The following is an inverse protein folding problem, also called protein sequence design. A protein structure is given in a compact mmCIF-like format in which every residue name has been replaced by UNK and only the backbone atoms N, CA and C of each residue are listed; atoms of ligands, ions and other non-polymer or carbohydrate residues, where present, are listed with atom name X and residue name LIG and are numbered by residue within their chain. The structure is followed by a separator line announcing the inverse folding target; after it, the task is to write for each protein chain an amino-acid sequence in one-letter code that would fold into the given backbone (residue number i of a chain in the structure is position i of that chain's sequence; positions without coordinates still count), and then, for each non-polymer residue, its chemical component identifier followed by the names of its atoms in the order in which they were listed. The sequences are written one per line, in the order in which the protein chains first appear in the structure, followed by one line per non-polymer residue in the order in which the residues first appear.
data_IF_588020284316
#
_entry.id   IF_588020284316
#
_cell.length_a   1.000
_cell.length_b   1.000
_cell.length_c   1.000
_cell.angle_alpha   90.00
_cell.angle_beta   90.00
_cell.angle_gamma   90.00
#
_symmetry.space_group_name_H-M   'P 1'
#
loop_
_entity.id
_entity.type
_entity.pdbx_description
1 polymer ?
#
# COMPACT_ATOMS: atom_id res chain seq x y z
N UNK A 1 -19.34 4.49 -8.39
CA UNK A 1 -19.98 5.58 -8.12
C UNK A 1 -21.66 6.12 -8.35
N UNK A 2 -22.20 6.51 -7.28
CA UNK A 2 -23.93 6.93 -7.96
C UNK A 2 -24.05 7.98 -7.32
N UNK A 3 -24.72 9.15 -8.08
CA UNK A 3 -24.69 10.76 -7.60
C UNK A 3 -23.32 10.82 -7.08
N UNK A 4 -22.73 10.66 -7.44
CA UNK A 4 -21.31 11.12 -6.84
C UNK A 4 -20.86 10.91 -5.64
N UNK A 5 -20.96 10.16 -4.94
CA UNK A 5 -20.88 9.14 -3.70
C UNK A 5 -20.03 7.66 -4.36
N UNK A 6 -19.37 7.35 -3.52
CA UNK A 6 -18.79 5.98 -3.24
C UNK A 6 -19.68 5.03 -2.80
N UNK A 7 -20.01 3.69 -3.62
CA UNK A 7 -21.41 2.83 -3.84
C UNK A 7 -20.41 1.29 -3.52
N UNK A 8 -18.94 0.89 -3.80
CA UNK A 8 -18.79 -0.61 -3.41
C UNK A 8 -17.58 -0.07 -4.39
N UNK A 9 -16.96 -1.31 -4.03
CA UNK A 9 -15.64 -1.78 -5.11
C UNK A 9 -15.65 -2.94 -5.66
N UNK A 10 -15.51 -3.05 -6.86
CA UNK A 10 -14.88 -4.44 -7.87
C UNK A 10 -13.32 -4.45 -7.94
N UNK A 11 -12.88 -5.78 -7.68
CA UNK A 11 -11.82 -5.86 -7.70
C UNK A 11 -12.10 -7.54 -8.33
N UNK A 12 -10.90 -7.97 -9.07
CA UNK A 12 -10.12 -9.36 -9.47
C UNK A 12 -10.87 -10.02 -8.64
N UNK A 13 -10.05 -10.64 -7.37
CA UNK A 13 -10.67 -11.37 -6.86
C UNK A 13 -12.06 -11.62 -6.54
N UNK A 14 -13.13 -10.44 -6.60
CA UNK A 14 -14.57 -10.28 -6.35
C UNK A 14 -15.11 -10.46 -7.65
N UNK A 15 -14.76 -10.24 -8.80
CA UNK A 15 -14.67 -11.21 -9.83
C UNK A 15 -14.69 -12.73 -10.15
N UNK A 16 -13.57 -13.02 -9.37
CA UNK A 16 -13.33 -14.66 -9.23
C UNK A 16 -14.36 -15.11 -8.85
N UNK A 17 -15.15 -14.38 -7.21
CA UNK A 17 -15.50 -15.64 -6.87
C UNK A 17 -17.33 -15.84 -7.31
N UNK A 18 -17.47 -15.09 -8.41
CA UNK A 18 -18.73 -15.30 -9.16
C UNK A 18 -18.47 -15.59 -10.35
N UNK A 19 -16.89 -16.39 -10.71
CA UNK A 19 -16.67 -17.38 -12.16
C UNK A 19 -17.48 -18.49 -11.68
N UNK A 20 -17.89 -19.48 -12.22
CA UNK A 20 -18.62 -20.99 -12.44
C UNK A 20 -16.80 -21.47 -12.32
N UNK A 21 -17.18 -22.47 -11.65
CA UNK A 21 -15.72 -23.09 -10.92
C UNK A 21 -15.69 -24.25 -12.20
N UNK A 22 -14.41 -24.50 -12.46
CA UNK A 22 -13.92 -25.43 -13.59
C UNK A 22 -14.41 -26.94 -13.37
N UNK A 23 -15.36 -26.74 -11.91
CA UNK A 23 -15.13 -28.47 -11.53
C UNK A 23 -17.21 -28.60 -12.33
N UNK A 24 -17.76 -27.46 -12.56
CA UNK A 24 -18.75 -27.34 -13.46
C UNK A 24 -18.82 -28.10 -14.67
N UNK A 25 -20.09 -28.81 -14.95
CA UNK A 25 -20.27 -28.91 -16.03
C UNK A 25 -21.11 -28.37 -17.39
N UNK A 26 -21.26 -27.40 -16.98
CA UNK A 26 -21.96 -26.43 -18.26
C UNK A 26 -21.05 -26.56 -19.69
N UNK A 27 -22.55 -26.31 -20.45
CA UNK A 27 -21.90 -26.13 -22.11
C UNK A 27 -21.18 -24.25 -21.95
N UNK A 28 -20.69 -24.36 -23.27
CA UNK A 28 -20.28 -22.88 -23.52
C UNK A 28 -20.93 -21.76 -23.49
N UNK A 29 -22.24 -22.46 -24.41
CA UNK A 29 -23.70 -21.54 -24.10
C UNK A 29 -24.07 -21.28 -22.85
N UNK A 30 -24.18 -22.21 -21.89
CA UNK A 30 -24.58 -22.05 -20.75
C UNK A 30 -24.19 -21.01 -20.23
N UNK A 31 -22.55 -21.41 -20.13
CA UNK A 31 -21.55 -20.62 -19.31
C UNK A 31 -21.80 -18.88 -19.81
N UNK A 32 -21.69 -18.46 -21.24
CA UNK A 32 -21.80 -17.17 -21.83
C UNK A 32 -23.22 -16.92 -21.44
N UNK A 33 -24.62 -17.15 -21.71
CA UNK A 33 -25.52 -16.98 -20.98
C UNK A 33 -25.67 -16.71 -19.20
N UNK A 34 -25.04 -17.66 -18.65
CA UNK A 34 -24.70 -17.20 -16.90
C UNK A 34 -24.01 -15.74 -16.69
N UNK A 35 -22.43 -15.46 -17.77
CA UNK A 35 -21.74 -14.22 -17.51
C UNK A 35 -22.17 -13.30 -18.16
N UNK A 36 -23.66 -13.16 -19.16
CA UNK A 36 -23.85 -12.18 -19.49
C UNK A 36 -25.06 -11.55 -18.64
N UNK A 37 -25.70 -12.51 -17.89
CA UNK A 37 -26.87 -11.56 -16.72
C UNK A 37 -25.79 -11.40 -15.43
N UNK A 38 -24.62 -11.80 -15.27
CA UNK A 38 -23.77 -11.01 -14.25
C UNK A 38 -23.49 -9.17 -14.30
N UNK A 39 -23.98 -8.75 -13.23
CA UNK A 39 -23.65 -7.08 -13.27
C UNK A 39 -22.67 -6.37 -11.94
N UNK A 40 -22.68 -5.37 -12.66
CA UNK A 40 -21.21 -5.25 -11.40
C UNK A 40 -21.99 -5.10 -9.98
N UNK A 41 -22.89 -4.70 -9.49
CA UNK A 41 -23.87 -4.77 -8.13
C UNK A 41 -23.27 -6.18 -7.86
N UNK A 42 -23.57 -7.17 -8.72
CA UNK A 42 -23.14 -8.68 -8.36
C UNK A 42 -21.79 -9.22 -7.56
N UNK A 43 -20.92 -7.93 -8.44
CA UNK A 43 -19.42 -8.39 -8.05
C UNK A 43 -18.83 -7.25 -6.70
N UNK A 44 -19.78 -6.56 -6.26
CA UNK A 44 -19.63 -5.09 -6.04
C UNK A 44 -19.55 -5.53 -4.47
N UNK A 45 -17.96 -5.17 -3.59
CA UNK A 45 -17.62 -5.62 -2.07
C UNK A 45 -18.62 -3.67 -1.89
N UNK A 46 -19.58 -3.93 -0.64
CA UNK A 46 -19.85 -2.80 -0.20
C UNK A 46 -19.11 -2.19 1.05
N UNK A 47 -18.96 -3.18 1.68
CA UNK A 47 -17.91 -2.70 2.92
C UNK A 47 -16.63 -2.34 2.21
N UNK A 48 -15.95 -1.51 1.86
CA UNK A 48 -15.08 -0.92 1.42
C UNK A 48 -14.33 0.01 2.65
N UNK A 49 -13.08 -0.77 2.78
CA UNK A 49 -12.14 0.17 4.02
C UNK A 49 -11.38 1.49 2.84
N UNK A 50 -11.94 2.65 3.75
CA UNK A 50 -11.08 4.00 3.28
C UNK A 50 -10.08 4.44 4.19
N UNK A 51 -9.29 5.48 3.52
CA UNK A 51 -8.46 6.42 4.63
C UNK A 51 -8.77 7.43 4.37
N UNK A 52 -8.50 8.31 5.23
CA UNK A 52 -8.29 10.05 4.88
C UNK A 52 -7.09 10.03 3.81
N UNK A 53 -7.15 11.19 3.35
CA UNK A 53 -6.05 11.92 2.69
C UNK A 53 -4.90 12.68 3.92
N UNK A 54 -5.51 12.42 4.68
CA UNK A 54 -4.65 12.80 5.84
C UNK A 54 -3.89 11.89 6.39
N UNK A 55 -4.31 10.35 6.26
CA UNK A 55 -3.67 9.39 6.76
C UNK A 55 -2.23 9.26 6.36
N UNK A 56 -1.27 8.83 7.36
CA UNK A 56 -0.09 8.63 6.88
C UNK A 56 -0.05 7.33 6.00
N UNK A 57 0.98 7.21 5.52
CA UNK A 57 1.50 6.26 4.42
C UNK A 57 1.88 4.76 5.32
N UNK A 58 2.53 5.16 6.31
CA UNK A 58 2.84 3.91 7.10
C UNK A 58 1.33 3.40 7.84
N UNK A 59 0.73 3.86 8.22
CA UNK A 59 -0.86 3.50 8.53
C UNK A 59 -1.48 3.04 7.56
N UNK A 60 -1.85 3.28 6.05
CA UNK A 60 -2.33 3.05 5.41
C UNK A 60 -1.47 1.78 4.62
N UNK A 61 -0.27 1.31 4.65
CA UNK A 61 0.37 0.19 4.34
C UNK A 61 0.50 -0.82 5.29
N UNK A 62 0.56 -0.91 6.90
CA UNK A 62 -0.22 -1.89 7.98
C UNK A 62 -1.71 -1.98 7.82
N UNK A 63 -2.52 -0.72 7.68
CA UNK A 63 -3.57 -1.11 6.95
C UNK A 63 -4.08 -2.17 5.85
N UNK A 64 -3.49 -2.29 4.86
CA UNK A 64 -3.24 -3.30 3.77
C UNK A 64 -2.87 -4.55 4.40
N UNK A 65 -1.91 -4.40 5.17
CA UNK A 65 -1.32 -5.92 5.42
C UNK A 65 -2.20 -6.60 6.59
N UNK A 66 -2.76 -5.99 7.81
CA UNK A 66 -3.58 -7.14 8.61
C UNK A 66 -5.03 -6.79 7.84
N UNK A 67 -5.30 -6.03 6.89
CA UNK A 67 -6.63 -6.50 6.38
C UNK A 67 -6.04 -7.56 4.78
N UNK A 68 -5.32 -7.91 4.83
CA UNK A 68 -4.43 -7.95 3.49
C UNK A 68 -5.23 -8.04 2.24
N UNK A 69 -5.36 -6.50 2.21
CA UNK A 69 -5.84 -5.64 0.81
C UNK A 69 -4.71 -5.40 0.00
N UNK A 70 -4.70 -4.76 -1.15
CA UNK A 70 -3.74 -4.46 -2.14
C UNK A 70 -4.18 -3.08 -2.30
N UNK A 71 -5.64 -2.51 -1.89
CA UNK A 71 -6.11 -1.11 -2.56
C UNK A 71 -7.07 -0.45 -1.54
N UNK A 72 -6.11 0.54 -1.09
CA UNK A 72 -7.42 1.14 -0.64
C UNK A 72 -7.76 2.55 -0.60
N UNK A 73 -9.23 2.85 -0.49
CA UNK A 73 -9.74 3.99 -1.51
C UNK A 73 -9.78 5.10 -0.43
N UNK A 74 -9.32 6.38 -0.95
CA UNK A 74 -9.14 7.77 -0.51
C UNK A 74 -10.11 8.09 -0.69
N UNK A 75 -10.64 8.93 0.76
CA UNK A 75 -11.75 9.81 1.07
C UNK A 75 -12.00 10.55 1.42
N UNK A 76 -12.28 12.05 1.42
CA UNK A 76 -12.50 13.14 2.18
C UNK A 76 -14.19 13.08 2.79
N UNK A 77 -14.36 12.85 3.86
CA UNK A 77 -16.12 12.80 4.01
C UNK A 77 -16.09 11.65 3.43
N UNK A 78 -17.32 12.21 2.63
CA UNK A 78 -17.96 10.83 1.56
C UNK A 78 -17.51 11.01 0.49
N UNK A 79 -16.62 11.71 -0.13
CA UNK A 79 -16.41 11.86 -1.24
C UNK A 79 -15.05 11.26 -1.71
N UNK A 80 -14.86 10.38 -2.89
CA UNK A 80 -14.09 9.48 -3.55
C UNK A 80 -12.69 10.92 -3.91
N UNK A 81 -11.79 10.90 -3.11
CA UNK A 81 -10.35 11.75 -4.15
C UNK A 81 -9.65 10.57 -4.90
N UNK A 82 -9.82 9.14 -4.67
CA UNK A 82 -9.14 8.50 -5.56
C UNK A 82 -8.73 7.20 -4.27
N UNK A 83 -7.71 5.93 -5.10
CA UNK A 83 -7.25 5.32 -4.51
C UNK A 83 -5.57 5.39 -4.55
N UNK A 84 -5.45 4.31 -3.46
CA UNK A 84 -3.99 4.13 -3.48
C UNK A 84 -3.23 2.20 -3.53
N UNK A 85 -2.77 1.92 -3.83
CA UNK A 85 -2.14 0.53 -3.71
C UNK A 85 -0.88 -0.02 -3.41
N UNK A 86 -0.50 -1.18 -3.19
CA UNK A 86 0.51 -1.85 -2.42
C UNK A 86 2.14 -1.05 -3.83
N UNK A 87 1.44 -1.24 -5.03
CA UNK A 87 2.77 -0.42 -5.92
C UNK A 87 3.05 0.85 -5.74
N UNK A 88 2.09 1.70 -5.12
CA UNK A 88 2.43 3.53 -4.62
C UNK A 88 3.36 3.20 -3.09
N UNK A 89 2.95 2.49 -2.47
CA UNK A 89 3.67 2.08 -0.74
C UNK A 89 4.88 1.83 -1.78
N UNK A 90 5.52 0.87 -2.14
CA UNK A 90 6.78 0.40 -2.39
C UNK A 90 7.25 2.11 -3.28
N UNK A 91 6.91 2.52 -4.24
CA UNK A 91 7.25 3.81 -4.57
C UNK A 91 7.71 5.00 -3.97
N UNK A 92 6.68 5.32 -2.80
CA UNK A 92 6.73 5.62 -1.96
C UNK A 92 8.28 5.43 -0.70
N UNK A 93 8.21 4.07 -0.72
CA UNK A 93 9.47 3.44 0.11
C UNK A 93 10.75 3.83 -0.93
N UNK A 94 10.48 3.55 -2.04
CA UNK A 94 12.26 4.11 -3.12
C UNK A 94 12.44 5.97 -2.82
N UNK A 95 11.29 6.07 -2.86
CA UNK A 95 11.58 7.83 -2.72
C UNK A 95 11.86 8.60 -1.94
N UNK A 96 11.41 7.71 -0.26
CA UNK A 96 11.96 8.13 1.06
C UNK A 96 13.01 7.36 1.52
N UNK A 97 13.27 6.40 1.34
CA UNK A 97 14.97 6.04 0.96
C UNK A 97 16.28 6.38 0.15
N UNK A 98 15.49 7.66 -0.68
CA UNK A 98 16.94 8.38 -1.24
C UNK A 98 17.72 7.36 -2.30
N UNK A 99 17.02 6.23 -2.89
CA UNK A 99 17.80 5.08 -3.28
C UNK A 99 18.13 5.77 -4.95
N UNK A 100 17.12 6.94 -5.72
CA UNK A 100 17.00 7.54 -6.65
C UNK A 100 18.41 8.83 -6.91
N UNK A 101 19.08 9.21 -5.64
CA UNK A 101 19.54 10.45 -5.21
C UNK A 101 21.22 9.85 -5.28
N UNK A 102 21.62 10.78 -6.04
CA UNK A 102 23.14 10.51 -5.94
C UNK A 102 23.59 10.65 -4.70
N UNK A 103 24.66 9.88 -4.28
CA UNK A 103 25.60 9.67 -2.85
C UNK A 103 25.97 8.38 -2.48
N UNK A 104 26.21 8.05 -1.14
CA UNK A 104 26.81 7.01 -0.45
C UNK A 104 25.22 6.52 0.81
N UNK A 105 25.05 5.38 0.48
CA UNK A 105 24.26 4.71 1.68
C UNK A 105 25.49 4.03 2.16
N UNK A 106 25.34 4.81 4.02
CA UNK A 106 26.05 4.14 4.82
C UNK A 106 24.95 2.96 6.26
N UNK A 107 25.52 1.78 5.96
CA UNK A 107 24.69 0.60 6.84
C UNK A 107 25.43 0.90 7.95
N UNK A 108 25.05 1.06 9.50
CA UNK A 108 26.06 1.51 10.88
C UNK A 108 25.02 0.99 11.46
N UNK A 109 25.95 -0.41 11.93
CA UNK A 109 25.23 -0.93 13.47
C UNK A 109 25.80 -0.58 14.75
N UNK A 110 25.13 -0.58 15.22
CA UNK A 110 24.76 0.19 16.65
C UNK A 110 25.32 -0.72 17.68
N UNK A 111 26.27 -1.34 18.08
CA UNK A 111 27.00 -2.09 19.58
C UNK A 111 25.58 -1.50 20.62
N UNK A 112 25.50 -0.80 21.22
CA UNK A 112 23.98 -0.33 21.87
C UNK A 112 23.73 0.78 21.55
N UNK A 113 22.32 1.06 21.63
CA UNK A 113 21.52 1.90 21.61
C UNK A 113 21.67 2.99 22.88
N UNK A 114 22.34 4.24 22.48
CA UNK A 114 22.53 4.84 23.84
C UNK A 114 22.02 6.45 23.61
N UNK A 115 22.18 7.37 24.00
CA UNK A 115 22.18 8.67 24.10
C UNK A 115 22.89 9.24 23.00
N UNK A 116 23.09 10.15 22.22
CA UNK A 116 24.40 11.15 21.81
C UNK A 116 24.71 10.07 20.47
N UNK A 117 24.05 8.87 20.01
CA UNK A 117 24.61 8.56 18.62
C UNK A 117 24.13 9.46 17.56
N UNK A 118 22.98 10.05 17.33
CA UNK A 118 22.98 10.77 16.22
C UNK A 118 23.71 11.94 16.64
N UNK A 119 24.16 12.58 17.96
CA UNK A 119 24.98 13.83 17.57
C UNK A 119 26.18 13.20 16.90
N UNK A 120 26.94 12.24 17.23
CA UNK A 120 28.34 11.66 17.08
C UNK A 120 28.18 11.66 15.44
N UNK A 121 26.80 10.63 15.00
CA UNK A 121 27.04 10.54 13.51
C UNK A 121 26.70 12.36 12.77
N UNK A 122 26.17 13.34 13.31
CA UNK A 122 26.27 14.87 12.47
C UNK A 122 27.44 15.01 12.90
N UNK A 123 27.99 15.25 14.05
CA UNK A 123 29.32 15.26 14.28
C UNK A 123 30.92 15.03 13.14
N UNK A 124 30.69 13.74 12.78
CA UNK A 124 31.30 13.36 12.30
C UNK A 124 31.15 13.69 10.54
N UNK A 125 29.91 13.80 10.14
CA UNK A 125 29.06 14.51 8.94
C UNK A 125 29.75 15.48 8.75
N UNK A 126 29.75 16.57 9.62
CA UNK A 126 30.42 18.39 9.52
C UNK A 126 32.09 17.56 9.59
N UNK A 127 32.55 16.89 10.33
CA UNK A 127 34.54 16.85 10.25
C UNK A 127 34.64 17.29 8.77
N UNK A 128 33.74 15.98 8.00
CA UNK A 128 33.84 15.57 6.24
C UNK A 128 33.27 16.58 5.70
N UNK A 129 32.77 17.34 5.52
CA UNK A 129 31.91 18.59 4.97
C UNK A 129 30.71 17.57 4.06
N UNK A 130 30.02 16.69 4.40
CA UNK A 130 29.03 15.98 3.97
C UNK A 130 27.45 16.36 4.64
N UNK A 131 26.92 15.96 3.97
CA UNK A 131 25.32 16.46 4.35
C UNK A 131 24.73 15.17 4.03
N UNK A 132 23.81 14.59 5.27
CA UNK A 132 23.04 13.93 5.57
C UNK A 132 21.56 13.92 5.05
N UNK A 133 21.31 12.57 3.69
CA UNK A 133 20.04 13.46 3.11
C UNK A 133 18.91 12.48 3.67
N UNK A 134 19.24 10.89 3.96
CA UNK A 134 18.28 10.24 4.59
C UNK A 134 18.88 9.19 5.28
N UNK A 135 17.69 9.49 7.18
CA UNK A 135 18.63 8.34 7.76
C UNK A 135 17.16 7.82 7.94
N UNK A 136 17.41 6.36 7.77
CA UNK A 136 16.29 5.06 8.12
C UNK A 136 17.01 4.06 9.77
N UNK A 137 16.22 4.25 10.80
CA UNK A 137 16.41 3.49 12.01
C UNK A 137 15.48 2.34 11.58
N UNK A 138 16.24 1.12 11.49
CA UNK A 138 15.72 -0.12 11.89
C UNK A 138 16.05 -1.25 13.47
N UNK A 139 15.00 -1.44 13.94
CA UNK A 139 15.55 -2.83 15.08
C UNK A 139 16.35 -3.43 14.31
N UNK A 140 17.37 -3.92 14.94
CA UNK A 140 18.42 -4.92 14.97
C UNK A 140 17.66 -6.10 15.05
N UNK A 141 17.53 -6.83 13.92
CA UNK A 141 16.70 -8.21 13.82
C UNK A 141 17.16 -9.10 14.72
N UNK A 142 16.46 -9.18 16.15
CA UNK A 142 16.69 -10.29 17.02
C UNK A 142 16.86 -11.77 16.51
N UNK A 143 17.55 -12.78 15.79
CA UNK A 143 17.84 -13.34 15.60
C UNK A 143 17.85 -14.66 16.79
#
# INVERSE_FOLDING_TARGET
MAEGKLIGLVTKESLAKLMPSEATSLSVYELNYLLSKLTCKDAMERQVKCVSEQCLLTEAAALMRDLNIGVLLVVDQEELLGLITDKDIFKSFIDISGYDQPGVTLVLELNQDRQGVIEELGDALVEVDENLSHLVVYPAACV
#
